data_IF_564698718032
#
_entry.id   IF_564698718032
#
_cell.length_a   1.000
_cell.length_b   1.000
_cell.length_c   1.000
_cell.angle_alpha   90.00
_cell.angle_beta   90.00
_cell.angle_gamma   90.00
#
_symmetry.space_group_name_H-M   'P 1'
#
loop_
_entity.id
_entity.type
_entity.pdbx_description
1 polymer ?
#
# COMPACT_ATOMS: atom_id res chain seq x y z
N UNK A 1 6.09 -25.22 6.98
CA UNK A 1 5.15 -24.24 6.16
C UNK A 1 6.05 -23.48 5.38
N UNK A 2 5.34 -22.82 4.48
CA UNK A 2 6.41 -21.37 3.94
C UNK A 2 6.10 -20.18 4.89
N UNK A 3 6.86 -19.09 4.80
CA UNK A 3 7.36 -18.10 5.47
C UNK A 3 6.06 -17.33 4.81
N UNK A 4 5.07 -16.62 5.47
CA UNK A 4 3.98 -16.13 4.66
C UNK A 4 4.42 -14.83 4.41
N UNK A 5 3.84 -14.15 3.76
CA UNK A 5 4.21 -12.91 2.62
C UNK A 5 3.27 -11.93 2.73
N UNK A 6 3.77 -10.46 3.22
CA UNK A 6 2.55 -9.62 2.97
C UNK A 6 3.35 -8.31 2.15
N UNK A 7 2.45 -7.68 0.44
CA UNK A 7 2.78 -6.87 0.25
C UNK A 7 1.94 -5.59 0.16
N UNK A 8 2.59 -4.42 0.16
CA UNK A 8 1.75 -3.28 0.39
C UNK A 8 2.22 -2.38 -0.38
N UNK A 9 1.52 -1.69 -1.43
CA UNK A 9 1.70 -1.17 -2.62
C UNK A 9 1.18 0.17 -2.39
N UNK A 10 1.44 1.39 -2.46
CA UNK A 10 1.62 2.74 -2.14
C UNK A 10 1.78 3.48 -3.30
N UNK A 11 1.33 4.55 -3.61
CA UNK A 11 1.66 6.12 -4.22
C UNK A 11 2.67 6.78 -4.40
N UNK A 12 3.03 7.35 -3.07
CA UNK A 12 3.95 8.11 -2.55
C UNK A 12 4.58 7.83 -1.03
N UNK A 13 5.73 8.07 -0.95
CA UNK A 13 6.68 8.44 0.07
C UNK A 13 6.26 8.78 1.28
N UNK A 14 5.07 7.95 2.02
CA UNK A 14 4.50 8.78 3.73
C UNK A 14 3.32 7.47 3.88
N UNK A 15 2.66 7.86 2.65
CA UNK A 15 1.58 6.24 2.38
C UNK A 15 1.72 5.09 3.41
N UNK A 16 2.89 4.48 3.35
CA UNK A 16 3.28 3.30 4.06
C UNK A 16 3.22 3.30 5.42
N UNK A 17 3.41 4.64 6.03
CA UNK A 17 3.32 4.86 7.03
C UNK A 17 2.00 5.27 7.75
N UNK A 18 1.24 6.52 6.87
CA UNK A 18 -0.48 6.68 7.21
C UNK A 18 -1.16 5.73 7.00
N UNK A 19 -1.07 4.72 6.41
CA UNK A 19 -2.45 3.96 6.09
C UNK A 19 -2.04 2.68 6.34
N UNK A 20 -0.89 1.60 6.31
CA UNK A 20 -0.77 0.30 6.95
C UNK A 20 0.35 0.10 8.11
N UNK A 21 0.89 1.36 8.31
CA UNK A 21 2.27 1.19 9.27
C UNK A 21 1.98 0.14 10.87
N UNK A 22 0.82 0.62 11.09
CA UNK A 22 0.45 -0.72 12.46
C UNK A 22 0.35 -1.59 12.12
N UNK A 23 -0.29 -2.09 10.72
CA UNK A 23 -0.88 -3.17 9.94
C UNK A 23 0.90 -4.15 10.03
N UNK A 24 1.68 -3.30 9.15
CA UNK A 24 2.99 -3.70 8.93
C UNK A 24 3.84 -4.29 10.34
N UNK A 25 3.63 -3.36 11.29
CA UNK A 25 4.58 -3.54 12.00
C UNK A 25 3.90 -5.08 13.02
N UNK A 26 2.74 -5.13 13.32
CA UNK A 26 1.63 -6.36 13.87
C UNK A 26 2.30 -7.53 13.08
N UNK A 27 1.97 -7.91 11.54
CA UNK A 27 2.35 -8.75 10.66
C UNK A 27 4.15 -9.18 10.82
N UNK A 28 5.09 -8.14 10.72
CA UNK A 28 6.06 -8.32 11.37
C UNK A 28 6.47 -8.84 12.38
N UNK A 29 5.96 -8.60 13.21
CA UNK A 29 5.82 -9.13 14.53
C UNK A 29 5.26 -10.86 14.83
N UNK A 30 4.90 -11.20 13.90
CA UNK A 30 3.82 -12.87 13.50
C UNK A 30 4.61 -13.75 13.00
N UNK A 31 5.99 -13.01 12.32
CA UNK A 31 6.93 -13.67 11.73
C UNK A 31 6.68 -13.68 10.49
N UNK A 32 5.66 -12.79 9.49
CA UNK A 32 5.72 -12.22 8.37
C UNK A 32 6.67 -11.84 7.66
N UNK A 33 7.07 -12.23 6.08
CA UNK A 33 7.84 -10.81 5.58
C UNK A 33 6.47 -9.79 5.27
N UNK A 34 7.03 -8.28 5.10
CA UNK A 34 6.76 -7.36 4.92
C UNK A 34 6.96 -7.14 3.74
N UNK A 35 6.44 -6.65 2.72
CA UNK A 35 6.92 -6.12 1.09
C UNK A 35 6.23 -4.67 1.70
N UNK A 36 7.18 -3.53 0.63
CA UNK A 36 6.48 -2.39 0.19
C UNK A 36 6.82 -1.99 -0.58
N UNK A 37 6.29 -1.86 -1.76
CA UNK A 37 6.60 -0.92 -3.81
C UNK A 37 5.92 0.36 -3.64
N UNK A 38 6.60 1.00 -3.52
CA UNK A 38 5.90 2.90 -3.48
C UNK A 38 6.42 2.79 -5.31
N UNK A 39 5.35 3.69 -5.93
CA UNK A 39 5.08 3.60 -6.80
C UNK A 39 5.74 5.34 -7.70
N UNK A 40 6.12 5.87 -7.09
CA UNK A 40 6.91 7.10 -7.23
C UNK A 40 7.96 8.08 -6.31
N UNK A 41 8.62 8.55 -6.39
CA UNK A 41 9.84 9.46 -5.80
C UNK A 41 9.01 10.61 -4.52
N UNK A 42 7.86 10.90 -5.25
CA UNK A 42 6.99 12.47 -4.49
C UNK A 42 7.48 13.71 -4.56
N UNK A 43 8.43 13.69 -6.00
CA UNK A 43 8.53 15.01 -6.46
C UNK A 43 7.75 16.30 -6.93
N UNK A 44 6.61 15.68 -7.05
CA UNK A 44 5.15 16.82 -7.30
C UNK A 44 4.63 17.47 -5.49
N UNK A 45 5.38 16.96 -4.69
CA UNK A 45 4.56 17.27 -3.41
C UNK A 45 4.67 18.74 -2.91
N UNK A 46 3.70 18.97 -2.65
CA UNK A 46 3.47 20.66 -2.23
C UNK A 46 4.62 21.25 -1.04
N UNK A 47 4.51 19.48 -0.23
CA UNK A 47 5.44 20.48 0.95
C UNK A 47 6.90 19.48 0.53
N UNK A 48 7.82 20.43 0.94
CA UNK A 48 9.31 20.54 0.10
C UNK A 48 10.26 20.21 0.86
N UNK A 49 9.90 20.70 2.10
CA UNK A 49 11.16 20.63 3.21
C UNK A 49 11.89 21.54 2.86
N UNK A 50 13.50 21.37 2.67
CA UNK A 50 14.10 22.26 1.92
C UNK A 50 14.45 22.29 0.41
N UNK A 51 13.95 21.45 -0.24
CA UNK A 51 14.59 20.82 -1.58
C UNK A 51 13.99 22.20 -2.50
N UNK A 52 14.49 22.45 -2.93
CA UNK A 52 15.03 23.91 -4.25
C UNK A 52 14.10 23.04 -5.74
N UNK A 53 14.26 21.87 -5.62
CA UNK A 53 13.87 21.38 -6.90
C UNK A 53 12.55 20.21 -6.73
N UNK A 54 12.44 19.69 -8.00
CA UNK A 54 11.36 18.19 -7.74
C UNK A 54 12.59 17.00 -7.87
N UNK A 55 13.73 17.49 -8.21
CA UNK A 55 15.11 15.95 -8.33
C UNK A 55 15.37 15.58 -6.88
N UNK A 56 15.80 17.11 -6.18
CA UNK A 56 16.29 17.10 -4.89
C UNK A 56 15.17 16.63 -3.77
N UNK A 57 13.68 17.02 -4.01
CA UNK A 57 12.61 16.47 -3.40
C UNK A 57 12.87 15.04 -3.57
N UNK A 58 13.05 14.82 -4.28
CA UNK A 58 12.64 12.89 -4.67
C UNK A 58 13.79 11.92 -4.41
N UNK A 59 14.97 12.94 -3.62
CA UNK A 59 16.28 12.31 -3.69
C UNK A 59 15.88 11.99 -1.89
N UNK A 60 15.37 13.47 -1.41
CA UNK A 60 15.15 13.41 0.46
C UNK A 60 14.20 12.39 0.54
N UNK A 61 13.12 12.60 -0.59
CA UNK A 61 11.35 11.70 -0.27
C UNK A 61 12.13 10.31 -0.18
N UNK A 62 13.36 9.84 -1.02
CA UNK A 62 13.61 8.25 -1.28
C UNK A 62 14.35 7.51 0.06
N UNK A 63 15.00 8.97 0.52
CA UNK A 63 15.95 8.42 1.86
C UNK A 63 14.87 8.73 2.95
N UNK A 64 14.09 9.41 3.34
CA UNK A 64 12.93 9.72 4.13
C UNK A 64 12.05 8.10 4.38
N UNK A 65 11.51 7.43 2.86
CA UNK A 65 10.84 6.11 2.80
C UNK A 65 11.35 4.99 3.31
N UNK A 66 12.98 4.90 3.06
CA UNK A 66 13.72 3.92 3.49
C UNK A 66 13.78 4.06 4.99
N UNK A 67 13.98 5.10 5.64
CA UNK A 67 14.06 5.46 7.17
C UNK A 67 12.58 5.10 7.91
N UNK A 68 11.46 5.62 7.21
CA UNK A 68 10.28 5.00 7.60
C UNK A 68 9.89 3.46 7.57
N UNK A 69 10.39 2.96 6.41
CA UNK A 69 10.93 1.24 6.21
C UNK A 69 11.47 0.73 7.34
N UNK A 70 12.16 1.15 7.57
CA UNK A 70 12.61 1.18 8.59
C UNK A 70 12.83 0.97 10.12
N UNK A 71 12.17 1.75 10.25
CA UNK A 71 11.57 2.01 11.37
C UNK A 71 9.91 0.87 11.53
N UNK A 72 9.40 1.16 10.44
CA UNK A 72 7.84 0.18 10.25
C UNK A 72 8.77 -1.37 10.67
N UNK A 73 9.93 -1.70 10.29
CA UNK A 73 10.63 -3.37 10.46
C UNK A 73 10.14 -3.67 9.08
N UNK A 74 9.95 -2.88 8.02
CA UNK A 74 9.49 -3.49 6.69
C UNK A 74 11.05 -4.87 6.08
N UNK A 75 10.81 -5.62 5.98
CA UNK A 75 11.58 -6.71 5.29
C UNK A 75 12.25 -6.52 4.01
N UNK A 76 11.37 -6.25 3.15
CA UNK A 76 11.54 -5.08 1.94
C UNK A 76 11.29 -4.25 1.68
N UNK A 77 11.70 -2.86 1.22
CA UNK A 77 11.12 -2.03 0.84
C UNK A 77 11.88 -1.76 -0.79
N UNK A 78 10.93 -1.11 -1.71
CA UNK A 78 11.27 -0.83 -3.12
C UNK A 78 10.55 0.40 -3.32
N UNK A 79 11.22 1.75 -3.81
CA UNK A 79 10.77 2.79 -4.70
C UNK A 79 11.03 2.91 -5.93
N UNK A 80 10.10 2.70 -7.12
CA UNK A 80 10.14 3.18 -8.24
C UNK A 80 9.87 4.39 -8.17
N UNK A 81 10.37 4.38 -9.99
CA UNK A 81 10.52 6.06 -10.73
C UNK A 81 9.18 6.42 -11.01
N UNK A 82 8.52 5.82 -10.98
CA UNK A 82 7.39 6.85 -12.06
C UNK A 82 6.75 8.03 -11.81
N UNK A 83 6.12 8.89 -12.38
CA UNK A 83 6.14 10.30 -11.93
C UNK A 83 5.05 10.51 -11.43
N UNK A 84 5.44 11.31 -10.39
CA UNK A 84 3.94 11.56 -9.42
C UNK A 84 3.52 12.57 -10.39
N UNK A 85 1.96 12.73 -9.70
CA UNK A 85 0.64 13.42 -10.21
C UNK A 85 0.76 12.72 -11.41
N UNK A 86 1.10 11.46 -12.12
CA UNK A 86 1.46 11.48 -12.97
C UNK A 86 1.15 9.84 -13.84
N UNK A 87 0.45 9.03 -12.90
CA UNK A 87 0.16 7.65 -12.63
C UNK A 87 -1.22 7.41 -13.86
N UNK A 88 -2.04 8.16 -13.50
CA UNK A 88 -3.21 8.05 -14.25
C UNK A 88 -3.21 8.43 -15.85
N UNK A 89 -1.77 8.82 -15.99
CA UNK A 89 -1.62 9.07 -17.78
C UNK A 89 -0.27 8.11 -17.93
N UNK A 90 -0.30 6.67 -17.60
CA UNK A 90 0.88 5.95 -18.35
C UNK A 90 0.33 4.89 -18.47
N UNK A 91 1.06 4.30 -19.32
CA UNK A 91 0.49 2.75 -20.05
C UNK A 91 0.31 1.68 -18.97
N UNK A 92 -1.52 1.79 -18.85
CA UNK A 92 -1.76 0.73 -17.66
C UNK A 92 -1.14 -0.56 -17.97
N UNK A 93 -1.01 -1.36 -18.99
CA UNK A 93 -0.85 -2.55 -19.35
C UNK A 93 0.75 -2.73 -18.68
N UNK A 94 1.60 -1.90 -19.22
CA UNK A 94 2.89 -1.75 -18.70
C UNK A 94 3.22 -1.65 -17.41
N UNK A 95 2.72 -1.02 -16.78
CA UNK A 95 2.77 -0.78 -14.96
C UNK A 95 1.70 -1.76 -14.34
N UNK A 96 1.04 -2.24 -14.95
CA UNK A 96 0.40 -3.25 -14.20
C UNK A 96 1.24 -4.54 -14.42
N UNK A 97 1.79 -5.02 -15.70
CA UNK A 97 2.66 -6.11 -15.81
C UNK A 97 3.90 -5.96 -14.72
N UNK A 98 4.62 -4.79 -14.97
CA UNK A 98 5.36 -4.56 -13.88
C UNK A 98 5.28 -4.98 -12.60
N UNK A 99 4.17 -4.55 -11.86
CA UNK A 99 3.81 -4.52 -10.54
C UNK A 99 3.39 -6.40 -10.15
N UNK A 100 2.78 -6.99 -11.84
CA UNK A 100 2.30 -8.20 -11.97
C UNK A 100 3.77 -10.02 -11.53
N UNK A 101 4.86 -8.77 -12.36
CA UNK A 101 6.28 -9.24 -12.19
C UNK A 101 6.47 -9.64 -10.83
N UNK A 102 6.20 -8.09 -9.94
CA UNK A 102 6.96 -8.47 -8.65
C UNK A 102 6.18 -9.25 -7.92
N UNK A 103 4.26 -9.25 -7.96
CA UNK A 103 4.11 -10.02 -7.01
C UNK A 103 4.23 -11.80 -7.66
N UNK A 104 4.84 -12.05 -8.75
CA UNK A 104 5.34 -13.48 -9.01
C UNK A 104 6.79 -13.08 -8.55
N UNK A 105 7.57 -12.76 -8.26
CA UNK A 105 8.87 -12.10 -7.60
C UNK A 105 8.84 -12.79 -6.14
N UNK A 106 8.21 -12.13 -5.17
CA UNK A 106 7.55 -12.13 -4.18
C UNK A 106 6.57 -13.05 -3.49
N UNK A 107 6.01 -13.03 -4.09
CA UNK A 107 5.17 -14.70 -4.00
C UNK A 107 4.14 -14.45 -2.66
N UNK A 108 3.40 -13.14 -2.50
CA UNK A 108 3.15 -12.87 -1.52
C UNK A 108 1.23 -13.30 -1.17
N UNK A 109 1.09 -13.98 -0.39
CA UNK A 109 -0.80 -14.53 0.29
C UNK A 109 -1.70 -12.93 0.10
N UNK A 110 -0.81 -12.30 0.74
CA UNK A 110 -1.63 -11.33 0.96
C UNK A 110 -1.34 -9.69 0.35
N UNK A 111 -2.03 -8.78 -0.34
CA UNK A 111 -1.79 -7.63 -0.92
C UNK A 111 -2.55 -6.83 -0.46
N UNK A 112 -2.34 -5.77 0.19
CA UNK A 112 -2.79 -4.15 0.42
C UNK A 112 -2.73 -2.85 -0.39
N UNK A 113 -3.47 -2.51 -0.81
CA UNK A 113 -3.33 -1.29 -1.85
C UNK A 113 -4.38 -0.50 -1.40
N UNK A 114 -4.09 0.69 -1.88
CA UNK A 114 -4.61 2.25 -1.88
C UNK A 114 -6.45 1.77 -2.10
N UNK A 115 -7.19 2.39 -2.12
CA UNK A 115 -8.72 2.65 -2.72
C UNK A 115 -8.56 3.25 -3.55
N UNK A 116 -9.60 2.16 -4.84
CA UNK A 116 -9.92 2.87 -6.03
C UNK A 116 -10.33 3.97 -6.23
N UNK A 117 -11.01 4.87 -4.99
CA UNK A 117 -11.64 6.26 -5.16
C UNK A 117 -10.77 7.41 -5.09
N UNK A 118 -9.76 6.72 -4.42
CA UNK A 118 -8.31 7.74 -4.07
C UNK A 118 -7.99 8.19 -2.65
N UNK A 119 -8.75 7.39 -1.88
CA UNK A 119 -8.75 7.11 -0.22
C UNK A 119 -9.55 8.21 0.14
N UNK A 120 -9.49 8.57 1.53
CA UNK A 120 -10.16 9.83 1.99
C UNK A 120 -9.39 11.12 1.23
N UNK A 121 -8.91 11.25 0.41
CA UNK A 121 -7.61 12.16 0.23
C UNK A 121 -8.32 12.48 -1.63
N UNK A 122 -9.20 11.40 -2.35
CA UNK A 122 -9.82 11.68 -3.43
C UNK A 122 -8.10 11.56 -4.49
N UNK A 123 -7.38 11.22 -4.23
CA UNK A 123 -6.23 11.65 -4.83
C UNK A 123 -6.03 10.35 -6.05
N UNK A 124 -5.53 11.41 -7.16
CA UNK A 124 -5.67 10.24 -8.31
C UNK A 124 -4.08 9.42 -8.43
N UNK A 125 -3.20 9.48 -8.11
CA UNK A 125 -2.23 8.24 -7.97
C UNK A 125 -2.70 7.40 -7.01
N UNK A 126 -3.49 7.90 -6.15
CA UNK A 126 -3.91 7.08 -4.89
C UNK A 126 -4.92 5.81 -5.88
N UNK A 127 -5.84 6.72 -6.54
CA UNK A 127 -6.56 5.45 -7.64
C UNK A 127 -5.69 4.83 -8.47
N UNK A 128 -5.27 5.36 -9.17
CA UNK A 128 -3.75 4.37 -9.76
C UNK A 128 -3.77 3.48 -9.61
N UNK A 129 -2.64 3.35 -8.60
CA UNK A 129 -2.01 2.38 -7.65
C UNK A 129 -3.31 1.64 -7.30
N UNK A 130 -4.25 1.89 -6.56
CA UNK A 130 -5.57 1.09 -6.36
C UNK A 130 -5.84 0.06 -7.73
N UNK A 131 -5.95 0.84 -8.82
CA UNK A 131 -6.62 -0.15 -10.06
C UNK A 131 -5.41 -0.94 -10.38
N UNK A 132 -4.06 -0.71 -10.87
CA UNK A 132 -3.29 -1.27 -11.08
C UNK A 132 -2.76 -2.24 -10.37
N UNK A 133 -2.37 -2.21 -9.45
CA UNK A 133 -2.48 -3.37 -8.07
C UNK A 133 -3.09 -4.36 -8.37
N UNK A 134 -4.88 -4.09 -8.58
CA UNK A 134 -5.97 -4.98 -8.86
C UNK A 134 -5.84 -5.84 -10.08
N UNK A 135 -5.17 -5.00 -11.09
CA UNK A 135 -5.20 -5.67 -12.33
C UNK A 135 -3.77 -6.98 -11.88
N UNK A 136 -2.76 -6.17 -11.56
CA UNK A 136 -1.21 -7.26 -11.56
C UNK A 136 -1.93 -8.17 -10.12
N UNK A 137 -2.72 -8.12 -9.39
CA UNK A 137 -2.86 -9.48 -8.78
C UNK A 137 -3.70 -10.37 -9.24
N UNK A 138 -4.50 -9.52 -10.20
CA UNK A 138 -5.64 -10.82 -10.91
C UNK A 138 -4.66 -11.78 -12.14
N UNK A 139 -4.13 -10.63 -12.36
CA UNK A 139 -3.11 -11.63 -13.29
C UNK A 139 -1.71 -12.19 -13.25
N UNK A 140 -1.63 -11.76 -12.02
CA UNK A 140 -0.56 -12.70 -11.75
C UNK A 140 -0.46 -14.18 -11.29
N UNK A 141 -1.87 -14.26 -11.29
CA UNK A 141 -2.32 -16.07 -10.86
C UNK A 141 -2.07 -16.82 -12.14
N UNK A 142 -2.48 -15.76 -13.18
CA UNK A 142 -2.61 -15.99 -14.73
C UNK A 142 -1.64 -16.77 -15.90
N UNK A 143 -1.73 -17.87 -16.20
CA UNK A 143 -1.06 -18.71 -17.28
C UNK A 143 -0.87 -18.32 -18.59
N UNK A 144 -2.18 -17.76 -19.19
CA UNK A 144 -2.56 -17.38 -20.38
C UNK A 144 -1.82 -16.13 -20.80
N UNK A 145 -2.47 -15.23 -21.31
CA UNK A 145 -2.18 -13.78 -21.83
C UNK A 145 -1.19 -12.89 -21.35
N UNK A 146 -0.93 -13.05 -20.34
CA UNK A 146 -0.20 -12.60 -18.81
C UNK A 146 0.50 -13.43 -18.79
N UNK A 147 1.51 -14.80 -19.31
CA UNK A 147 2.23 -14.96 -19.64
C UNK A 147 3.72 -14.79 -20.53
N UNK A 148 4.52 -15.25 -20.85
CA UNK A 148 5.63 -15.20 -21.74
C UNK A 148 5.93 -13.55 -21.06
N UNK A 149 6.17 -12.44 -22.23
CA UNK A 149 6.70 -11.42 -22.43
C UNK A 149 6.39 -10.56 -21.22
N UNK A 150 5.25 -10.54 -21.45
CA UNK A 150 4.92 -9.51 -19.93
C UNK A 150 4.92 -9.99 -18.73
N UNK A 151 5.34 -11.70 -18.75
CA UNK A 151 5.73 -12.29 -17.23
C UNK A 151 7.32 -12.01 -16.86
N UNK A 152 7.74 -12.33 -17.95
CA UNK A 152 9.50 -11.81 -17.77
C UNK A 152 9.90 -13.36 -17.45
N UNK A 153 8.95 -14.62 -17.99
CA UNK A 153 8.85 -15.66 -17.47
C UNK A 153 9.03 -16.32 -16.46
N UNK A 154 8.31 -15.52 -15.82
CA UNK A 154 8.15 -15.97 -14.08
C UNK A 154 6.99 -16.80 -14.10
N UNK A 155 7.06 -17.95 -13.51
CA UNK A 155 6.14 -18.98 -13.30
C UNK A 155 4.58 -18.02 -12.64
N UNK A 156 3.14 -18.44 -12.71
CA UNK A 156 2.39 -17.68 -12.44
C UNK A 156 1.99 -17.66 -10.19
N UNK A 157 1.67 -17.08 -9.95
CA UNK A 157 1.46 -16.81 -8.75
C UNK A 157 -0.17 -16.60 -8.19
N UNK A 158 -0.79 -16.82 -7.45
CA UNK A 158 -2.12 -16.93 -7.07
C UNK A 158 -2.11 -16.32 -5.47
N UNK A 159 -1.81 -15.03 -5.07
CA UNK A 159 -2.03 -14.44 -3.96
C UNK A 159 -3.14 -14.54 -3.58
N UNK A 160 -3.33 -14.47 -2.26
CA UNK A 160 -4.99 -15.36 -1.80
C UNK A 160 -5.82 -13.88 -1.52
N UNK A 161 -5.43 -13.14 -1.28
CA UNK A 161 -6.32 -11.77 -0.60
C UNK A 161 -5.83 -10.44 -1.08
N UNK A 162 -6.79 -9.72 -1.30
CA UNK A 162 -6.78 -8.15 -1.41
C UNK A 162 -7.41 -7.18 -1.09
N UNK A 163 -6.74 -6.13 -0.48
CA UNK A 163 -7.42 -5.07 0.63
C UNK A 163 -7.05 -3.95 0.15
N UNK A 164 -8.25 -3.15 0.07
CA UNK A 164 -8.11 -1.53 -0.12
C UNK A 164 -7.86 -1.16 1.51
N UNK A 165 -7.10 -0.19 1.63
CA UNK A 165 -7.09 0.96 2.61
C UNK A 165 -8.60 1.13 2.32
N UNK A 166 -9.53 1.78 3.79
CA UNK A 166 -10.83 2.44 3.28
C UNK A 166 -10.82 3.05 5.08
N UNK A 167 -11.86 4.12 5.15
CA UNK A 167 -12.29 5.04 6.41
C UNK A 167 -13.83 4.53 6.75
N UNK A 168 -13.97 5.20 7.94
CA UNK A 168 -16.00 5.68 7.96
C UNK A 168 -16.08 6.84 7.66
N UNK A 169 -15.43 8.15 7.41
CA UNK A 169 -15.93 9.14 6.94
C UNK A 169 -14.27 9.61 6.05
N UNK A 170 -15.03 10.54 5.08
CA UNK A 170 -14.21 11.44 4.10
C UNK A 170 -13.96 13.03 4.75
N UNK A 171 -12.64 13.41 4.25
CA UNK A 171 -12.62 14.95 4.51
C UNK A 171 -13.21 15.68 4.00
N UNK A 172 -14.17 16.88 4.93
CA UNK A 172 -14.96 17.24 3.79
C UNK A 172 -14.61 18.57 2.79
N UNK A 173 -13.24 18.28 3.08
CA UNK A 173 -12.37 19.69 2.37
C UNK A 173 -12.47 18.73 0.90
N UNK A 174 -12.82 17.75 0.78
CA UNK A 174 -12.30 16.52 -0.44
C UNK A 174 -13.43 16.66 -1.33
N UNK A 175 -13.04 16.20 -2.43
CA UNK A 175 -14.34 15.78 -3.55
C UNK A 175 -15.21 14.77 -2.52
N UNK A 176 -16.19 14.62 -2.96
CA UNK A 176 -16.49 13.80 -2.45
C UNK A 176 -16.48 12.20 -3.23
N UNK A 177 -16.21 11.51 -2.46
CA UNK A 177 -16.38 9.69 -3.07
C UNK A 177 -17.19 8.88 -2.17
N UNK A 178 -16.71 7.32 -2.47
CA UNK A 178 -18.06 6.67 -2.02
C UNK A 178 -16.85 5.86 -1.90
N UNK A 179 -16.55 5.78 0.03
CA UNK A 179 -15.81 4.98 -0.01
C UNK A 179 -16.10 2.97 0.74
N UNK A 180 -15.02 2.32 0.40
CA UNK A 180 -15.55 0.71 0.35
C UNK A 180 -16.01 0.71 1.47
N UNK A 181 -16.77 -0.22 1.32
CA UNK A 181 -16.95 -0.77 2.80
C UNK A 181 -16.23 -1.33 4.13
N UNK A 182 -16.08 -1.30 5.55
CA UNK A 182 -15.52 -1.80 6.43
C UNK A 182 -15.53 -3.65 6.10
N UNK A 183 -14.81 -4.08 5.62
CA UNK A 183 -14.51 -5.37 5.58
C UNK A 183 -14.23 -6.08 7.02
N UNK A 184 -12.75 -5.58 7.33
CA UNK A 184 -12.01 -5.70 8.08
C UNK A 184 -11.37 -4.84 9.15
N UNK A 185 -11.14 -5.21 10.15
CA UNK A 185 -10.61 -4.33 11.44
C UNK A 185 -9.18 -4.83 11.77
N UNK A 186 -8.12 -3.70 10.99
CA UNK A 186 -6.75 -4.90 12.17
C UNK A 186 -6.85 -3.94 13.52
N UNK A 187 -6.21 -4.62 15.04
CA UNK A 187 -5.86 -3.94 16.07
C UNK A 187 -4.54 -2.92 15.99
N UNK A 188 -4.15 -2.27 15.70
CA UNK A 188 -2.95 -1.78 15.62
C UNK A 188 -2.23 -0.70 17.28
N UNK A 189 -3.56 -1.02 18.04
CA UNK A 189 -2.95 0.26 19.56
C UNK A 189 -1.95 -0.10 19.90
N UNK A 190 -1.11 -1.21 19.94
CA UNK A 190 0.54 -1.64 20.57
C UNK A 190 1.30 -0.87 19.59
N UNK A 191 0.91 -0.30 18.17
CA UNK A 191 1.63 0.45 17.03
C UNK A 191 2.05 1.20 17.13
N UNK A 192 1.12 2.55 17.62
CA UNK A 192 1.09 3.60 17.25
C UNK A 192 1.83 4.82 17.55
N UNK A 193 2.28 4.36 18.26
CA UNK A 193 4.29 5.60 18.54
C UNK A 193 4.81 4.81 18.19
N UNK A 194 5.24 3.81 17.03
CA UNK A 194 6.23 3.70 16.49
C UNK A 194 5.09 3.79 14.89
N UNK A 195 4.67 3.98 15.04
CA UNK A 195 3.82 4.44 13.22
C UNK A 195 3.78 5.81 13.08
N UNK A 196 3.66 6.45 14.35
CA UNK A 196 4.14 8.21 14.51
C UNK A 196 5.61 8.32 14.10
N UNK A 197 6.22 7.27 14.76
CA UNK A 197 7.65 7.86 14.41
C UNK A 197 8.01 7.86 13.29
N UNK A 198 7.61 6.46 12.18
CA UNK A 198 7.84 6.22 11.05
C UNK A 198 6.53 7.45 10.38
N UNK A 199 6.30 8.03 10.29
CA UNK A 199 5.55 9.08 9.37
C UNK A 199 6.19 10.37 9.92
N UNK A 200 7.29 10.95 11.13
CA UNK A 200 8.07 11.57 11.35
C UNK A 200 9.30 11.67 10.81
N UNK A 201 9.72 10.13 10.09
CA UNK A 201 10.77 10.51 9.44
C UNK A 201 10.55 10.81 7.92
N UNK A 202 9.32 11.13 7.31
CA UNK A 202 8.88 11.86 6.21
C UNK A 202 9.44 13.58 6.66
N UNK A 203 10.50 14.07 6.94
CA UNK A 203 10.26 15.26 7.55
C UNK A 203 9.94 16.51 6.14
N UNK A 204 10.05 15.78 5.03
CA UNK A 204 9.23 17.05 4.66
C UNK A 204 8.22 16.73 4.13
N UNK A 205 7.41 16.36 5.19
CA UNK A 205 5.81 16.00 5.09
C UNK A 205 5.67 15.90 6.77
N UNK A 206 6.23 16.22 7.34
CA UNK A 206 5.85 17.12 8.72
C UNK A 206 4.66 18.14 8.77
N UNK A 207 4.32 18.72 7.84
CA UNK A 207 3.23 20.19 7.68
C UNK A 207 1.76 19.32 7.64
N UNK A 208 1.90 18.13 6.98
CA UNK A 208 0.52 16.90 7.66
C UNK A 208 0.33 16.86 8.27
N UNK A 209 1.20 16.62 9.56
CA UNK A 209 0.50 15.91 10.93
C UNK A 209 0.43 17.43 11.64
N UNK A 210 0.49 18.63 11.16
CA UNK A 210 -0.08 19.76 11.95
C UNK A 210 -1.09 20.03 11.44
N UNK A 211 -1.21 20.15 10.34
CA UNK A 211 -2.91 20.02 9.27
C UNK A 211 -3.64 19.33 10.38
N UNK A 212 -3.37 17.79 9.87
CA UNK A 212 -4.38 17.09 10.08
C UNK A 212 -3.89 16.41 11.81
N UNK A 213 -2.95 16.51 12.27
CA UNK A 213 -2.89 16.04 13.87
C UNK A 213 -2.72 14.95 14.17
N UNK A 214 -2.08 14.15 14.84
CA UNK A 214 -1.45 13.07 15.65
C UNK A 214 -2.47 11.81 15.70
N UNK A 215 -3.59 12.30 16.27
CA UNK A 215 -4.75 11.60 16.57
C UNK A 215 -5.06 11.19 14.85
N UNK A 216 -4.77 11.75 13.79
CA UNK A 216 -5.30 10.91 13.04
C UNK A 216 -4.48 9.55 12.51
N UNK A 217 -3.14 9.65 13.12
CA UNK A 217 -2.15 8.35 13.01
C UNK A 217 -2.45 7.41 14.18
N UNK A 218 -3.05 7.76 15.39
CA UNK A 218 -3.03 7.25 16.70
C UNK A 218 -4.41 6.43 16.46
N UNK A 219 -4.59 5.87 15.36
CA UNK A 219 -6.10 5.31 15.61
C UNK A 219 -5.96 3.87 16.14
N UNK A 220 -6.40 3.59 16.72
CA UNK A 220 -6.19 2.21 17.38
C UNK A 220 -6.63 0.89 16.21
N UNK A 221 -7.40 1.32 15.40
CA UNK A 221 -7.76 0.14 14.28
C UNK A 221 -7.18 0.76 12.67
N UNK A 222 -6.74 0.14 12.04
CA UNK A 222 -6.84 0.70 10.59
C UNK A 222 -8.03 -0.50 9.54
N UNK A 223 -8.20 0.11 9.21
CA UNK A 223 -9.82 -0.12 8.23
C UNK A 223 -9.44 -0.94 6.55
N UNK A 224 -10.14 -1.59 6.68
CA UNK A 224 -9.46 -2.35 4.81
C UNK A 224 -10.93 -2.54 4.44
N UNK A 225 -11.10 -3.03 3.32
CA UNK A 225 -12.01 -3.81 2.47
C UNK A 225 -11.37 -4.65 1.92
N UNK A 226 -12.02 -6.07 2.04
CA UNK A 226 -12.03 -7.47 1.04
C UNK A 226 -12.03 -7.22 -0.13
N UNK A 227 -11.32 -6.97 -1.30
CA UNK A 227 -11.99 -6.59 -2.38
C UNK A 227 -11.72 -7.89 -3.27
N UNK A 228 -10.52 -8.88 -3.05
CA UNK A 228 -10.85 -9.61 -3.76
C UNK A 228 -10.37 -11.39 -2.76
N UNK A 229 -10.63 -12.26 -2.81
CA UNK A 229 -10.18 -13.66 -2.10
C UNK A 229 -10.12 -14.91 -3.31
N UNK A 230 -9.27 -15.31 -3.27
CA UNK A 230 -9.39 -16.81 -3.84
C UNK A 230 -10.10 -18.17 -3.42
N UNK A 231 -10.26 -18.20 -2.31
CA UNK A 231 -11.70 -18.83 -1.62
C UNK A 231 -12.21 -17.62 -0.98
N UNK A 232 -13.47 -17.04 -2.16
CA UNK A 232 -14.66 -16.06 -1.73
C UNK A 232 -16.09 -16.79 -1.22
N UNK A 233 -15.88 -16.47 0.04
CA UNK A 233 -16.63 -16.24 1.08
C UNK A 233 -17.69 -15.33 1.40
N UNK A 234 -18.96 -15.40 1.40
CA UNK A 234 -19.62 -14.63 2.55
C UNK A 234 -19.22 -14.69 3.82
N UNK A 235 -19.00 -13.30 3.52
CA UNK A 235 -18.24 -12.83 5.29
C UNK A 235 -19.35 -12.45 5.64
N UNK A 236 -19.92 -13.25 7.09
CA UNK A 236 -21.12 -12.98 7.89
C UNK A 236 -20.20 -12.17 9.35
N UNK A 237 -19.17 -11.83 9.41
CA UNK A 237 -18.80 -10.67 10.51
C UNK A 237 -17.51 -10.25 9.62
N UNK A 238 -17.00 -8.87 10.52
CA UNK A 238 -15.82 -8.26 10.24
C UNK A 238 -14.85 -8.88 10.70
N UNK A 239 -13.72 -9.44 9.60
CA UNK A 239 -12.21 -9.91 9.80
C UNK A 239 -11.60 -9.04 10.62
N UNK A 240 -10.97 -9.65 11.93
CA UNK A 240 -9.58 -8.64 12.83
C UNK A 240 -8.26 -9.47 12.08
N UNK A 241 -7.76 -10.20 11.11
CA UNK A 241 -6.63 -10.78 10.72
C UNK A 241 -7.10 -10.92 9.26
N UNK A 242 -5.59 -10.09 8.31
CA UNK A 242 -5.64 -10.16 7.04
C UNK A 242 -5.31 -11.66 6.77
N UNK A 243 -4.97 -12.19 7.55
CA UNK A 243 -4.48 -14.20 7.08
C UNK A 243 -5.51 -15.13 7.59
N UNK A 244 -6.68 -14.24 7.72
CA UNK A 244 -7.71 -15.29 8.28
C UNK A 244 -8.18 -15.94 7.39
N UNK A 245 -8.31 -17.75 6.78
CA UNK A 245 -8.54 -18.69 5.86
C UNK A 245 -7.32 -18.77 4.46
N UNK A 246 -6.42 -18.38 5.15
CA UNK A 246 -5.01 -18.50 4.44
C UNK A 246 -4.69 -19.83 4.34
N UNK A 247 -5.03 -21.02 3.24
CA UNK A 247 -4.55 -22.10 2.97
C UNK A 247 -2.93 -21.62 2.87
N UNK A 248 -2.33 -23.20 2.85
CA UNK A 248 -0.43 -23.54 2.45
C UNK A 248 -0.23 -23.51 1.09
N UNK A 249 -1.35 -23.53 0.44
CA UNK A 249 -0.98 -24.22 -1.05
C UNK A 249 -0.22 -23.37 -2.09
#
# INVERSE_FOLDING_TARGET
MSMLKLLCTTAHPDDEAWAFGGSLLKYHEQGVETHVICLTRGHAATNRGDAISGDELAAMRTEEFYEACRILQVTQATILDYPDGGLASLDFIQVASDLMRRIREIKPQVVLTLGLEGTVTAHVDHSSVGLLTTAAFHWAARSDKFAGPLAGGLPPHRAQKLYYTTALKTWPERQPVALSPVTTKIDVRKYTDIKVAAFRAHHSQIPLLETYGDRTLRKSEELFHLAAAAQPETLSAIETDLFSGISDD
#
